data_IF_901433100859
#
_entry.id   IF_901433100859
#
_cell.length_a   1.000
_cell.length_b   1.000
_cell.length_c   1.000
_cell.angle_alpha   90.00
_cell.angle_beta   90.00
_cell.angle_gamma   90.00
#
_symmetry.space_group_name_H-M   'P 1'
#
loop_
_entity.id
_entity.type
_entity.pdbx_description
1 polymer ?
#
# COMPACT_ATOMS: atom_id res chain seq x y z
N UNK A 1 -12.07 -22.86 2.57
CA UNK A 1 -11.71 -22.77 3.61
C UNK A 1 -12.63 -23.20 4.52
N UNK A 2 -12.96 -24.07 5.12
CA UNK A 2 -14.27 -24.28 6.18
C UNK A 2 -14.40 -23.44 7.84
N UNK A 3 -14.82 -21.96 7.66
CA UNK A 3 -15.16 -21.10 8.66
C UNK A 3 -16.02 -21.82 9.37
N UNK A 4 -16.06 -21.87 10.84
CA UNK A 4 -17.09 -22.59 12.10
C UNK A 4 -17.29 -20.98 12.78
N UNK A 5 -18.29 -19.85 12.58
CA UNK A 5 -18.61 -19.04 12.96
C UNK A 5 -19.80 -19.35 14.50
N UNK A 6 -18.88 -19.40 15.92
CA UNK A 6 -19.89 -19.37 17.18
C UNK A 6 -20.15 -18.07 17.85
N UNK A 7 -21.44 -18.00 18.80
CA UNK A 7 -21.98 -16.89 19.45
C UNK A 7 -21.94 -15.64 18.80
N UNK A 8 -22.09 -15.44 17.25
CA UNK A 8 -22.64 -14.47 16.41
C UNK A 8 -23.42 -13.66 16.82
N UNK A 9 -23.29 -12.63 17.05
CA UNK A 9 -25.15 -11.85 17.44
C UNK A 9 -26.07 -12.04 16.90
N UNK A 10 -27.47 -13.22 16.54
CA UNK A 10 -28.48 -12.48 16.11
C UNK A 10 -28.69 -11.56 14.90
N UNK A 11 -28.15 -10.80 15.54
CA UNK A 11 -28.92 -9.56 14.58
C UNK A 11 -27.59 -9.35 13.52
N UNK A 12 -26.32 -9.27 13.56
CA UNK A 12 -25.27 -9.64 12.12
C UNK A 12 -25.69 -10.96 11.57
N UNK A 13 -26.04 -12.03 11.86
CA UNK A 13 -26.65 -13.11 11.25
C UNK A 13 -28.04 -12.24 10.06
N UNK A 14 -28.89 -11.80 10.72
CA UNK A 14 -30.16 -11.78 9.86
C UNK A 14 -29.54 -10.69 8.91
N UNK A 15 -28.96 -9.39 8.70
CA UNK A 15 -28.31 -8.91 8.35
C UNK A 15 -27.46 -9.02 6.85
N UNK A 16 -25.87 -10.50 7.37
CA UNK A 16 -25.43 -11.03 6.47
C UNK A 16 -26.35 -11.62 5.55
N UNK A 17 -27.60 -12.58 6.09
CA UNK A 17 -28.57 -13.18 5.44
C UNK A 17 -29.46 -12.10 4.33
N UNK A 18 -30.13 -11.03 4.67
CA UNK A 18 -30.77 -10.43 3.99
C UNK A 18 -29.58 -9.66 2.64
N UNK A 19 -28.37 -9.59 3.39
CA UNK A 19 -27.23 -9.31 1.97
C UNK A 19 -26.89 -10.04 1.03
N UNK A 20 -26.77 -11.89 1.30
CA UNK A 20 -26.73 -12.86 0.63
C UNK A 20 -28.09 -12.78 -0.44
N UNK A 21 -29.38 -12.50 0.21
CA UNK A 21 -30.73 -12.76 -0.67
C UNK A 21 -30.60 -11.73 -1.98
N UNK A 22 -29.60 -10.42 -1.47
CA UNK A 22 -30.08 -9.15 -2.56
C UNK A 22 -28.94 -9.45 -3.40
N UNK A 23 -27.73 -9.84 -2.79
CA UNK A 23 -26.73 -10.86 -3.80
C UNK A 23 -27.33 -11.82 -4.59
N UNK A 24 -28.35 -12.77 -4.12
CA UNK A 24 -28.78 -14.02 -4.70
C UNK A 24 -29.26 -13.66 -5.88
N UNK A 25 -30.39 -12.29 -5.86
CA UNK A 25 -31.30 -11.83 -7.07
C UNK A 25 -30.55 -11.00 -7.84
N UNK A 26 -29.37 -10.61 -7.71
CA UNK A 26 -28.40 -9.77 -8.60
C UNK A 26 -27.87 -10.66 -9.25
N UNK A 27 -27.42 -11.87 -8.89
CA UNK A 27 -26.10 -12.63 -9.75
C UNK A 27 -27.18 -13.96 -10.17
N UNK A 28 -28.39 -13.75 -10.35
CA UNK A 28 -29.41 -15.08 -10.88
C UNK A 28 -28.78 -16.26 -10.21
N UNK A 29 -28.53 -16.80 -8.85
CA UNK A 29 -28.05 -17.62 -8.32
C UNK A 29 -27.86 -17.67 -7.24
N UNK A 30 -28.32 -18.91 -6.05
CA UNK A 30 -27.89 -18.73 -4.70
C UNK A 30 -26.63 -18.76 -4.37
N UNK A 31 -26.42 -17.47 -3.20
CA UNK A 31 -25.11 -16.77 -2.69
C UNK A 31 -25.63 -17.45 -1.29
N UNK A 32 -24.46 -18.39 -0.79
CA UNK A 32 -24.51 -18.56 0.72
C UNK A 32 -23.80 -17.59 1.64
N UNK A 33 -24.62 -17.65 3.28
CA UNK A 33 -23.77 -17.32 4.47
C UNK A 33 -22.13 -17.35 4.01
N UNK A 34 -21.81 -18.94 3.81
CA UNK A 34 -19.83 -18.89 3.70
C UNK A 34 -19.42 -18.30 2.57
N UNK A 35 -20.09 -18.57 1.61
CA UNK A 35 -19.58 -17.52 0.31
C UNK A 35 -19.49 -16.32 0.40
N UNK A 36 -20.22 -15.62 1.40
CA UNK A 36 -20.34 -13.75 1.82
C UNK A 36 -19.14 -14.11 2.49
N UNK A 37 -19.25 -14.57 3.51
CA UNK A 37 -17.86 -14.74 4.81
C UNK A 37 -16.71 -14.89 4.02
N UNK A 38 -16.29 -16.37 3.69
CA UNK A 38 -15.65 -16.19 2.41
C UNK A 38 -14.81 -14.79 1.99
N UNK A 39 -15.59 -14.54 1.06
CA UNK A 39 -15.58 -13.35 0.06
C UNK A 39 -14.67 -12.13 1.22
N UNK A 40 -15.81 -11.60 2.35
CA UNK A 40 -14.99 -10.58 3.10
C UNK A 40 -13.89 -11.13 3.75
N UNK A 41 -13.58 -12.17 4.04
CA UNK A 41 -12.20 -12.45 4.90
C UNK A 41 -11.29 -12.33 3.68
N UNK A 42 -11.54 -12.79 2.27
CA UNK A 42 -10.34 -12.44 1.51
C UNK A 42 -10.13 -11.07 1.20
N UNK A 43 -11.11 -10.32 0.78
CA UNK A 43 -11.28 -8.70 0.35
C UNK A 43 -10.50 -8.11 1.68
N UNK A 44 -10.93 -7.93 3.00
CA UNK A 44 -10.30 -7.69 3.89
C UNK A 44 -8.89 -7.96 3.90
N UNK A 45 -8.40 -9.23 3.97
CA UNK A 45 -6.74 -10.16 3.76
C UNK A 45 -5.87 -8.97 2.74
N UNK A 46 -6.86 -8.86 1.38
CA UNK A 46 -6.19 -8.26 0.03
C UNK A 46 -6.01 -6.86 0.38
N UNK A 47 -7.29 -6.00 0.73
CA UNK A 47 -6.99 -4.85 1.46
C UNK A 47 -5.94 -4.65 2.26
N UNK A 48 -5.89 -4.84 3.42
CA UNK A 48 -4.53 -4.87 4.57
C UNK A 48 -3.21 -5.57 3.88
N UNK A 49 -3.17 -6.37 3.09
CA UNK A 49 -1.82 -6.66 2.27
C UNK A 49 -1.45 -5.64 1.35
N UNK A 50 -2.13 -4.90 0.53
CA UNK A 50 -2.47 -3.88 -0.82
C UNK A 50 -1.21 -2.78 0.35
N UNK A 51 -2.38 -2.33 0.90
CA UNK A 51 -2.15 -1.38 2.15
C UNK A 51 -0.23 -1.16 2.51
N UNK A 52 -0.49 -2.17 3.17
CA UNK A 52 0.88 -2.97 3.69
C UNK A 52 1.99 -2.44 2.46
N UNK A 53 1.83 -3.34 1.03
CA UNK A 53 2.47 -3.02 -0.02
C UNK A 53 2.92 -1.56 -0.11
N UNK A 54 1.41 -0.74 -0.40
CA UNK A 54 1.65 0.44 -0.76
C UNK A 54 2.36 1.45 0.12
N UNK A 55 2.68 0.87 1.36
CA UNK A 55 3.20 1.91 2.76
C UNK A 55 4.75 1.38 2.32
N UNK A 56 5.31 0.75 2.12
CA UNK A 56 6.59 -0.28 1.91
C UNK A 56 6.78 0.46 0.09
N UNK A 57 6.31 0.69 -0.38
CA UNK A 57 6.28 1.49 -1.84
C UNK A 57 6.83 2.74 -1.59
N UNK A 58 6.06 3.44 -0.77
CA UNK A 58 6.18 4.74 -0.80
C UNK A 58 7.46 4.96 0.23
N UNK A 59 7.48 4.23 1.38
CA UNK A 59 8.96 4.45 2.17
C UNK A 59 9.75 4.31 1.07
N UNK A 60 10.49 3.17 0.32
CA UNK A 60 11.20 3.13 -0.59
C UNK A 60 11.50 4.53 -1.73
N UNK A 61 10.13 5.23 -2.16
CA UNK A 61 10.76 6.22 -2.95
C UNK A 61 10.63 7.22 -2.11
N UNK A 62 10.83 7.55 -1.19
CA UNK A 62 11.08 8.65 -0.13
C UNK A 62 12.26 8.33 0.04
N UNK A 63 12.95 7.48 0.23
CA UNK A 63 14.08 7.07 -0.17
C UNK A 63 15.24 7.23 -0.37
N UNK A 64 14.66 6.82 -1.53
CA UNK A 64 15.33 6.99 -3.16
C UNK A 64 15.49 8.77 -3.40
N UNK A 65 13.91 9.19 -3.56
CA UNK A 65 14.20 11.11 -3.37
C UNK A 65 14.99 11.61 -2.35
N UNK A 66 15.43 11.01 -0.96
CA UNK A 66 16.08 12.02 0.11
C UNK A 66 17.84 11.30 -0.53
N UNK A 67 17.95 10.18 -0.84
CA UNK A 67 19.43 9.72 -1.27
C UNK A 67 19.55 10.63 -2.56
N UNK A 68 18.54 11.40 -3.76
CA UNK A 68 18.69 12.12 -4.80
C UNK A 68 19.35 12.97 -4.47
N UNK A 69 18.51 13.81 -3.76
CA UNK A 69 18.24 15.17 -3.25
C UNK A 69 19.96 15.19 -2.70
N UNK A 70 20.48 14.47 -1.34
CA UNK A 70 22.07 14.25 -1.06
C UNK A 70 22.81 14.03 -2.31
N UNK A 71 23.05 13.34 -3.09
CA UNK A 71 23.60 13.30 -4.93
C UNK A 71 23.91 14.33 -5.24
N UNK A 72 22.78 14.74 -5.30
CA UNK A 72 22.82 16.73 -5.97
C UNK A 72 23.91 17.29 -5.18
N UNK A 73 23.26 17.40 -4.71
CA UNK A 73 23.64 18.86 -2.86
C UNK A 73 25.46 18.19 -3.09
N UNK A 74 25.89 16.90 -3.13
CA UNK A 74 27.46 16.54 -2.95
C UNK A 74 28.04 16.81 -4.02
N UNK A 75 27.65 16.74 -5.35
CA UNK A 75 27.75 17.43 -6.48
C UNK A 75 27.79 18.79 -7.22
N UNK A 76 27.08 19.27 -6.44
CA UNK A 76 26.90 20.66 -6.46
C UNK A 76 28.30 20.98 -5.63
N UNK A 77 28.39 20.82 -4.25
CA UNK A 77 29.69 20.90 -3.53
C UNK A 77 31.06 20.64 -3.81
N UNK A 78 30.73 19.54 -5.06
CA UNK A 78 32.00 19.02 -5.92
C UNK A 78 32.64 19.91 -6.95
N UNK A 79 31.60 20.24 -7.68
CA UNK A 79 31.79 21.53 -8.71
C UNK A 79 32.09 22.64 -7.84
N UNK A 80 31.32 23.32 -6.92
CA UNK A 80 31.62 24.68 -6.31
C UNK A 80 33.55 24.34 -5.94
N UNK A 81 33.88 23.32 -5.21
CA UNK A 81 35.03 22.93 -5.10
C UNK A 81 36.24 23.01 -5.94
N UNK A 82 35.54 22.40 -7.00
CA UNK A 82 36.59 22.17 -8.57
C UNK A 82 36.76 23.92 -8.82
N UNK A 83 35.88 24.36 -8.66
CA UNK A 83 35.50 25.76 -9.54
C UNK A 83 36.68 26.50 -8.87
N UNK A 84 36.95 26.93 -7.31
CA UNK A 84 37.50 27.19 -6.16
C UNK A 84 38.91 26.84 -6.90
N UNK A 85 39.16 25.40 -6.69
CA UNK A 85 40.90 25.30 -6.84
C UNK A 85 41.33 25.56 -8.15
N UNK A 86 40.27 25.62 -9.35
CA UNK A 86 41.11 26.11 -10.54
C UNK A 86 41.50 27.59 -10.42
N UNK A 87 40.46 28.03 -10.05
CA UNK A 87 40.60 29.87 -9.56
C UNK A 87 41.75 30.16 -8.98
N UNK A 88 42.23 29.29 -7.52
CA UNK A 88 43.26 28.93 -7.28
C UNK A 88 44.82 29.05 -7.72
N UNK A 89 44.59 28.33 -8.87
CA UNK A 89 45.79 27.41 -9.48
C UNK A 89 45.99 28.59 -11.19
N UNK A 90 44.69 29.05 -11.43
CA UNK A 90 45.28 30.15 -12.42
C UNK A 90 45.27 31.41 -12.37
N UNK A 91 45.58 32.23 -10.71
CA UNK A 91 45.39 32.77 -10.44
C UNK A 91 47.29 33.33 -10.00
N UNK A 92 47.73 31.57 -9.99
CA UNK A 92 49.24 31.78 -9.28
C UNK A 92 50.15 32.02 -10.95
N UNK A 93 49.73 32.11 -11.84
CA UNK A 93 50.34 32.12 -13.11
C UNK A 93 50.38 33.54 -13.50
#
# INVERSE_FOLDING_TARGET
MEIHIRKADPYYIKEIDKKCEQLSKRLGKRYTRSEFINALIEDYFEHEYRRVKEDKFDEAVSNIAVSLERQEQKLQEYIDTTNELIHTLGEKE
#
